data_IF_319153277014
#
_entry.id   IF_319153277014
#
_cell.length_a   1.000
_cell.length_b   1.000
_cell.length_c   1.000
_cell.angle_alpha   90.00
_cell.angle_beta   90.00
_cell.angle_gamma   90.00
#
_symmetry.space_group_name_H-M   'P 1'
#
loop_
_entity.id
_entity.type
_entity.pdbx_description
1 polymer ?
#
# COMPACT_ATOMS: atom_id res chain seq x y z
N UNK A 1 12.78 18.93 -7.07
CA UNK A 1 12.90 19.59 -5.44
C UNK A 1 12.31 17.99 -5.15
N UNK A 2 13.31 17.77 -3.59
CA UNK A 2 13.29 16.64 -2.79
C UNK A 2 12.31 17.14 -2.36
N UNK A 3 10.97 17.07 -1.40
CA UNK A 3 9.89 17.61 -0.41
C UNK A 3 11.47 17.04 1.04
N UNK A 4 10.88 18.08 2.31
CA UNK A 4 11.87 18.25 3.15
C UNK A 4 11.16 16.84 3.78
N UNK A 5 11.55 16.78 5.17
CA UNK A 5 10.69 15.02 5.99
C UNK A 5 9.42 15.80 6.57
N UNK A 6 9.64 16.70 7.20
CA UNK A 6 7.93 17.42 7.44
C UNK A 6 7.49 17.55 6.54
N UNK A 7 7.03 18.03 5.12
CA UNK A 7 6.69 17.98 4.18
C UNK A 7 6.09 16.65 3.79
N UNK A 8 6.82 15.84 3.63
CA UNK A 8 6.67 14.52 3.27
C UNK A 8 5.48 13.71 4.16
N UNK A 9 6.33 13.98 5.72
CA UNK A 9 5.35 13.32 6.51
C UNK A 9 3.93 14.05 6.99
N UNK A 10 3.53 15.30 6.38
CA UNK A 10 2.03 15.74 5.99
C UNK A 10 1.54 15.31 4.67
N UNK A 11 2.38 15.23 3.50
CA UNK A 11 2.00 14.89 2.72
C UNK A 11 1.11 13.66 2.64
N UNK A 12 2.18 12.51 3.41
CA UNK A 12 1.94 10.74 3.35
C UNK A 12 0.81 10.97 4.31
N UNK A 13 0.49 12.13 5.76
CA UNK A 13 -0.57 11.84 6.34
C UNK A 13 -2.53 12.12 5.47
N UNK A 14 -2.12 13.15 4.83
CA UNK A 14 -3.26 13.62 4.02
C UNK A 14 -3.25 12.70 3.16
N UNK A 15 -2.21 12.23 2.56
CA UNK A 15 -2.95 10.59 1.08
C UNK A 15 -3.19 10.07 1.64
N UNK A 16 -2.90 9.40 2.94
CA UNK A 16 -3.05 8.29 3.37
C UNK A 16 -4.45 8.09 4.32
N UNK A 17 -4.69 9.43 4.71
CA UNK A 17 -6.56 9.78 5.07
C UNK A 17 -7.27 9.63 3.85
N UNK A 18 -6.98 10.17 2.64
CA UNK A 18 -7.86 10.13 1.86
C UNK A 18 -8.04 8.94 0.83
N UNK A 19 -7.25 8.18 1.30
CA UNK A 19 -6.97 6.49 0.48
C UNK A 19 -7.69 5.97 1.42
N UNK A 20 -7.56 6.15 2.81
CA UNK A 20 -8.31 5.35 3.88
C UNK A 20 -9.92 5.18 4.00
N UNK A 21 -10.04 6.88 3.22
CA UNK A 21 -11.65 7.32 3.48
C UNK A 21 -12.42 6.08 1.77
N UNK A 22 -11.55 6.93 0.60
CA UNK A 22 -11.78 6.20 -0.29
C UNK A 22 -11.84 4.66 -0.26
N UNK A 23 -11.29 3.92 0.02
CA UNK A 23 -11.09 1.86 0.29
C UNK A 23 -12.17 1.83 1.05
N UNK A 24 -12.08 2.37 2.33
CA UNK A 24 -13.52 2.06 3.13
C UNK A 24 -14.80 2.60 2.70
N UNK A 25 -15.19 2.96 1.68
CA UNK A 25 -16.21 3.20 1.02
C UNK A 25 -16.78 1.99 -0.19
N UNK A 26 -15.37 1.50 -0.70
CA UNK A 26 -15.15 0.70 -1.58
C UNK A 26 -15.46 -0.63 -1.03
N UNK A 27 -15.72 -1.11 0.17
CA UNK A 27 -16.69 -2.01 0.77
C UNK A 27 -16.03 -3.46 0.38
N UNK A 28 -15.00 -3.15 0.53
CA UNK A 28 -14.10 -4.51 0.49
C UNK A 28 -14.04 -5.39 1.77
N UNK A 29 -13.79 -4.48 2.63
CA UNK A 29 -13.72 -5.20 4.48
C UNK A 29 -14.77 -5.96 5.20
N UNK A 30 -15.60 -6.95 4.31
CA UNK A 30 -16.68 -7.66 4.87
C UNK A 30 -16.03 -8.70 5.18
N UNK A 31 -16.84 -9.49 6.53
CA UNK A 31 -16.13 -10.82 6.83
C UNK A 31 -15.70 -11.81 5.53
N UNK A 32 -14.66 -12.25 5.58
CA UNK A 32 -13.77 -12.74 4.47
C UNK A 32 -14.75 -13.91 4.00
N UNK A 33 -15.49 -14.26 2.53
CA UNK A 33 -16.35 -14.70 2.37
C UNK A 33 -15.35 -15.92 1.55
N UNK A 34 -15.03 -17.04 2.56
CA UNK A 34 -14.00 -17.90 1.81
C UNK A 34 -15.04 -18.84 1.33
N UNK A 35 -14.46 -19.27 -0.11
CA UNK A 35 -15.10 -19.88 -1.04
C UNK A 35 -16.27 -19.46 -1.92
N UNK A 36 -16.14 -18.21 -1.88
CA UNK A 36 -16.70 -18.04 -2.94
C UNK A 36 -15.91 -17.23 -4.19
N UNK A 37 -16.24 -17.07 -5.59
CA UNK A 37 -15.75 -16.42 -6.51
C UNK A 37 -15.74 -14.77 -6.02
N UNK A 38 -14.90 -13.62 -6.56
CA UNK A 38 -15.33 -12.71 -6.35
C UNK A 38 -15.99 -11.74 -7.67
N UNK A 39 -17.23 -11.20 -7.31
CA UNK A 39 -17.94 -10.44 -8.37
C UNK A 39 -16.76 -9.41 -8.96
N UNK A 40 -17.40 -9.45 -10.43
CA UNK A 40 -17.12 -7.97 -11.22
C UNK A 40 -16.67 -6.73 -10.22
N UNK A 41 -17.41 -6.25 -9.71
CA UNK A 41 -17.36 -5.33 -8.84
C UNK A 41 -16.08 -5.07 -7.86
N UNK A 42 -16.39 -6.21 -7.30
CA UNK A 42 -15.09 -6.90 -5.86
C UNK A 42 -14.04 -6.29 -6.84
N UNK A 43 -13.26 -6.92 -8.11
CA UNK A 43 -12.19 -6.85 -8.92
C UNK A 43 -12.37 -5.79 -9.40
N UNK A 44 -12.76 -4.93 -9.75
CA UNK A 44 -12.83 -3.80 -10.20
C UNK A 44 -12.42 -2.65 -8.83
N UNK A 45 -13.09 -2.36 -7.49
CA UNK A 45 -12.50 -2.00 -6.47
C UNK A 45 -11.12 -2.77 -5.60
N UNK A 46 -10.98 -3.56 -6.05
CA UNK A 46 -9.41 -4.29 -5.23
C UNK A 46 -8.57 -3.88 -6.61
N UNK A 47 -9.03 -3.87 -7.63
CA UNK A 47 -8.19 -3.35 -8.80
C UNK A 47 -7.77 -1.31 -8.54
N UNK A 48 -8.95 -0.81 -8.23
CA UNK A 48 -8.54 0.31 -7.70
C UNK A 48 -7.72 0.65 -6.56
N UNK A 49 -7.45 0.00 -5.53
CA UNK A 49 -7.17 -0.02 -4.51
C UNK A 49 -5.89 -0.30 -4.67
N UNK A 50 -5.31 -1.36 -5.39
CA UNK A 50 -3.80 -1.51 -5.55
C UNK A 50 -3.44 -0.53 -6.57
N UNK A 51 -4.00 0.21 -7.21
CA UNK A 51 -3.57 1.53 -8.25
C UNK A 51 -3.36 2.79 -7.35
N UNK A 52 -3.90 2.55 -5.95
CA UNK A 52 -3.88 3.79 -4.94
C UNK A 52 -2.76 3.36 -4.05
N UNK A 53 -2.44 1.99 -3.55
CA UNK A 53 -1.71 1.73 -3.33
C UNK A 53 -0.15 2.18 -3.32
N UNK A 54 -0.13 1.97 -4.86
CA UNK A 54 1.13 2.60 -5.91
C UNK A 54 2.00 3.48 -5.14
N UNK A 55 1.28 4.46 -5.33
CA UNK A 55 1.74 5.85 -4.14
C UNK A 55 2.64 5.51 -2.83
N UNK A 56 2.18 4.61 -2.24
CA UNK A 56 2.94 4.35 -0.95
C UNK A 56 3.80 3.26 -0.77
N UNK A 57 4.02 2.59 -2.26
CA UNK A 57 4.78 1.51 -2.05
C UNK A 57 5.60 1.33 -3.25
N UNK A 58 5.70 2.30 -4.01
CA UNK A 58 6.89 2.69 -5.45
C UNK A 58 7.79 3.91 -4.71
N UNK A 59 9.41 3.65 -5.39
CA UNK A 59 10.44 4.14 -5.44
C UNK A 59 10.10 5.23 -6.25
N UNK A 60 10.73 6.28 -5.70
CA UNK A 60 10.46 7.69 -6.52
C UNK A 60 8.95 8.67 -6.25
N UNK A 61 8.02 7.97 -5.51
CA UNK A 61 6.84 8.72 -5.10
C UNK A 61 7.55 9.58 -3.64
N UNK A 62 6.96 10.64 -3.53
CA UNK A 62 6.90 11.18 -2.54
C UNK A 62 6.86 10.34 -1.34
N UNK A 63 5.56 9.82 -0.97
CA UNK A 63 5.24 9.46 0.19
C UNK A 63 5.23 7.90 0.41
N UNK A 64 6.07 7.41 -0.78
CA UNK A 64 6.92 6.16 -0.02
C UNK A 64 7.04 5.59 0.89
N UNK A 65 6.51 4.79 1.70
CA UNK A 65 6.74 4.08 3.04
C UNK A 65 8.09 3.74 3.51
N UNK A 66 8.68 3.16 3.09
CA UNK A 66 10.42 3.44 3.39
C UNK A 66 11.12 4.84 3.22
N UNK A 67 10.46 5.87 2.72
CA UNK A 67 11.44 7.30 2.90
C UNK A 67 10.48 7.93 3.70
N UNK A 68 9.15 7.68 4.02
CA UNK A 68 8.56 7.98 5.04
C UNK A 68 9.10 7.66 6.78
N UNK A 69 9.38 6.34 6.16
CA UNK A 69 9.57 5.73 8.06
C UNK A 69 11.08 6.42 8.34
N UNK A 70 12.08 6.42 7.59
CA UNK A 70 13.42 6.95 7.09
C UNK A 70 13.15 8.93 7.71
N UNK A 71 11.99 9.56 7.71
CA UNK A 71 11.84 10.89 7.86
C UNK A 71 10.98 10.99 9.39
N UNK A 72 10.52 9.84 9.66
CA UNK A 72 9.77 9.55 10.98
C UNK A 72 11.14 9.45 11.57
N UNK A 73 11.96 8.19 11.63
CA UNK A 73 12.85 7.92 12.67
C UNK A 73 13.99 8.90 12.35
N UNK A 74 14.32 10.14 11.84
CA UNK A 74 14.87 11.21 11.72
C UNK A 74 14.89 12.20 12.95
N UNK A 75 13.22 12.43 13.19
CA UNK A 75 12.68 13.34 14.02
C UNK A 75 12.27 12.63 15.10
N UNK A 76 11.88 11.06 15.34
CA UNK A 76 11.45 10.84 16.82
C UNK A 76 13.01 10.33 17.26
N UNK A 77 14.18 10.19 16.20
CA UNK A 77 15.53 10.02 17.16
C UNK A 77 16.07 10.80 18.54
N UNK A 78 14.76 11.84 18.31
CA UNK A 78 14.74 12.85 19.49
C UNK A 78 14.37 12.50 21.26
N UNK A 79 13.27 11.40 20.92
CA UNK A 79 12.34 10.71 21.60
C UNK A 79 12.16 9.23 21.76
N UNK A 80 12.41 8.78 23.27
CA UNK A 80 12.36 7.78 23.48
C UNK A 80 11.82 6.19 23.02
N UNK A 81 12.21 4.85 23.63
CA UNK A 81 12.05 3.56 23.25
C UNK A 81 10.79 2.98 23.31
N UNK A 82 9.80 3.50 23.52
CA UNK A 82 8.10 3.39 22.73
C UNK A 82 7.95 3.65 22.27
N UNK A 83 7.91 4.71 21.35
CA UNK A 83 7.65 5.40 19.98
C UNK A 83 8.41 4.05 18.39
N UNK A 84 9.63 3.41 19.52
CA UNK A 84 9.77 2.28 18.11
C UNK A 84 8.94 1.53 18.05
N UNK A 85 8.28 0.60 18.77
CA UNK A 85 7.87 -0.13 18.50
C UNK A 85 6.32 -0.79 17.38
N UNK A 86 5.59 0.68 17.31
CA UNK A 86 4.45 0.84 16.03
C UNK A 86 5.57 0.63 14.95
N UNK A 87 6.22 1.91 15.63
CA UNK A 87 7.49 2.11 13.78
C UNK A 87 7.79 1.03 13.15
N UNK A 88 8.62 -0.11 14.53
CA UNK A 88 9.02 -1.41 14.08
C UNK A 88 7.84 -2.06 13.43
N UNK A 89 6.91 -2.65 14.03
CA UNK A 89 5.49 -3.36 13.49
C UNK A 89 5.59 -2.88 11.99
N UNK A 90 5.33 -1.47 12.06
CA UNK A 90 5.12 -1.26 10.45
C UNK A 90 6.11 -1.39 9.35
N UNK A 91 7.12 -1.43 9.65
CA UNK A 91 8.68 -1.70 9.04
C UNK A 91 8.22 -3.38 8.64
N UNK A 92 8.26 -3.37 9.81
CA UNK A 92 8.03 -5.20 9.40
C UNK A 92 6.93 -6.02 8.51
N UNK A 93 5.70 -5.21 8.84
CA UNK A 93 4.27 -5.64 8.12
C UNK A 93 4.58 -5.30 6.57
N UNK A 94 5.25 -4.08 6.24
CA UNK A 94 5.54 -3.75 5.04
C UNK A 94 7.29 -4.44 4.35
N UNK A 95 7.67 -4.86 5.15
CA UNK A 95 9.06 -5.59 4.76
C UNK A 95 8.63 -7.18 4.27
N UNK A 96 7.30 -7.75 5.65
CA UNK A 96 6.74 -8.88 4.99
C UNK A 96 5.72 -9.06 3.46
N UNK A 97 5.33 -8.08 3.36
CA UNK A 97 4.49 -7.76 1.74
C UNK A 97 5.59 -7.48 0.74
N UNK A 98 6.47 -6.66 1.10
CA UNK A 98 7.13 -6.33 -0.31
C UNK A 98 8.52 -7.28 -0.69
N UNK A 99 8.94 -7.96 0.46
CA UNK A 99 10.13 -9.16 0.56
C UNK A 99 9.28 -10.63 0.55
N UNK A 100 8.39 -11.17 1.30
CA UNK A 100 7.54 -12.11 1.26
C UNK A 100 6.52 -12.25 0.53
N UNK A 101 5.87 -11.91 -0.13
CA UNK A 101 4.79 -11.62 -0.85
C UNK A 101 5.32 -11.41 -3.11
N UNK A 102 6.17 -10.50 -3.04
CA UNK A 102 6.28 -9.93 -4.06
C UNK A 102 7.88 -10.40 -4.62
N UNK A 103 8.73 -11.60 -3.57
CA UNK A 103 9.98 -12.25 -4.17
C UNK A 103 9.72 -13.30 -5.07
N UNK A 104 9.32 -13.36 -6.16
CA UNK A 104 9.62 -14.58 -7.07
C UNK A 104 9.17 -15.54 -7.02
N UNK A 105 7.79 -15.07 -6.69
CA UNK A 105 6.53 -16.48 -6.30
C UNK A 105 5.82 -16.71 -7.96
N UNK A 106 6.14 -17.74 -8.25
CA UNK A 106 5.42 -17.99 -9.64
C UNK A 106 3.92 -18.61 -9.43
N UNK A 107 3.32 -18.21 -9.83
CA UNK A 107 1.84 -18.55 -9.62
C UNK A 107 1.36 -19.09 -11.44
N UNK A 108 1.24 -20.49 -11.29
CA UNK A 108 1.02 -21.59 -12.41
C UNK A 108 -0.64 -21.18 -12.78
N UNK A 109 -1.20 -20.72 -13.80
CA UNK A 109 -2.58 -20.59 -14.33
C UNK A 109 -2.65 -20.97 -15.97
N UNK A 110 -3.81 -22.19 -15.86
CA UNK A 110 -3.51 -22.62 -17.28
C UNK A 110 -2.56 -23.30 -18.26
N UNK A 111 -1.60 -23.75 -16.84
CA UNK A 111 -0.07 -24.20 -18.02
C UNK A 111 0.86 -23.11 -17.79
N UNK A 112 0.58 -21.79 -17.84
CA UNK A 112 1.12 -20.70 -17.91
C UNK A 112 1.93 -19.95 -16.57
N UNK A 113 3.12 -20.20 -16.41
CA UNK A 113 3.58 -19.51 -14.70
C UNK A 113 3.89 -18.01 -14.87
N UNK A 114 2.88 -17.44 -13.95
CA UNK A 114 3.06 -15.92 -13.92
C UNK A 114 4.10 -15.68 -12.70
N UNK A 115 4.66 -14.81 -13.09
CA UNK A 115 5.17 -13.82 -11.92
C UNK A 115 4.32 -12.84 -11.22
N UNK A 116 4.04 -13.19 -10.13
CA UNK A 116 3.38 -12.46 -9.18
C UNK A 116 3.46 -10.82 -8.92
N UNK A 117 4.80 -10.75 -8.81
CA UNK A 117 5.01 -9.25 -8.66
C UNK A 117 4.56 -8.44 -10.38
N UNK A 118 4.96 -9.50 -11.30
CA UNK A 118 4.97 -8.47 -12.26
C UNK A 118 3.47 -8.12 -12.89
N UNK A 119 1.83 -9.55 -12.34
CA UNK A 119 1.31 -9.34 -12.06
C UNK A 119 0.43 -7.72 -11.52
N UNK A 120 1.12 -7.95 -9.96
CA UNK A 120 0.53 -6.52 -8.98
C UNK A 120 1.09 -5.65 -9.82
N UNK A 121 1.95 -5.83 -11.06
CA UNK A 121 2.89 -3.92 -11.05
C UNK A 121 1.53 -3.57 -12.21
N UNK A 122 1.46 -4.79 -13.23
CA UNK A 122 0.40 -4.47 -14.12
C UNK A 122 -0.72 -4.22 -13.77
N UNK A 123 -1.44 -4.71 -12.84
CA UNK A 123 -2.59 -3.95 -11.85
C UNK A 123 -2.58 -2.26 -11.65
N UNK A 124 -1.19 -2.45 -11.25
CA UNK A 124 -0.66 -1.19 -10.19
C UNK A 124 -1.35 -0.05 -11.36
N UNK A 125 -0.17 -0.03 -12.11
CA UNK A 125 0.01 0.47 -13.64
C UNK A 125 -0.90 0.64 -14.87
N UNK A 126 -1.46 -0.33 -15.35
CA UNK A 126 -2.58 -0.91 -16.63
C UNK A 126 -4.07 -0.59 -16.40
N UNK A 127 -4.84 -0.44 -15.85
CA UNK A 127 -5.99 -0.67 -15.39
C UNK A 127 -7.25 0.65 -15.82
N UNK A 128 -6.81 1.46 -15.05
CA UNK A 128 -8.18 2.60 -15.28
C UNK A 128 -7.47 4.15 -14.54
N UNK A 129 -6.73 3.91 -13.63
CA UNK A 129 -6.13 4.83 -13.05
C UNK A 129 -4.77 5.61 -14.01
N UNK A 130 -4.39 4.85 -14.58
CA UNK A 130 -2.63 5.03 -15.23
C UNK A 130 -2.92 4.54 -16.54
N UNK A 131 -2.49 5.36 -17.61
CA UNK A 131 -3.09 5.34 -18.87
C UNK A 131 -1.74 4.91 -19.52
N UNK A 132 -1.46 3.46 -19.75
CA UNK A 132 -0.40 2.53 -19.52
C UNK A 132 -1.18 1.37 -20.81
N UNK A 133 -0.72 2.08 -22.05
CA UNK A 133 -1.93 0.98 -23.07
C UNK A 133 -1.20 -0.32 -22.99
N UNK A 134 0.28 -0.56 -22.98
CA UNK A 134 1.10 -1.91 -23.62
C UNK A 134 0.85 -2.82 -22.11
N UNK A 135 0.41 -1.98 -20.98
CA UNK A 135 -0.06 -2.90 -20.05
C UNK A 135 -0.87 -3.49 -19.48
N UNK A 136 -2.49 -2.21 -19.94
CA UNK A 136 -3.31 -2.73 -20.04
C UNK A 136 -3.30 -3.69 -21.27
N UNK A 137 -3.13 -4.02 -22.24
CA UNK A 137 -2.76 -5.27 -23.25
C UNK A 137 -2.68 -6.54 -22.52
N UNK A 138 -1.10 -6.38 -22.15
CA UNK A 138 -0.43 -7.39 -21.40
C UNK A 138 -1.66 -7.87 -20.34
N UNK A 139 -2.16 -7.20 -19.25
CA UNK A 139 -3.02 -7.26 -18.50
C UNK A 139 -4.58 -8.63 -18.54
N UNK A 140 -5.03 -7.76 -19.74
CA UNK A 140 -6.48 -8.27 -20.74
C UNK A 140 -5.63 -9.53 -20.85
N UNK A 141 -4.53 -10.04 -21.35
CA UNK A 141 -4.04 -11.24 -21.43
C UNK A 141 -3.77 -12.65 -20.31
N UNK A 142 -4.05 -12.10 -18.97
CA UNK A 142 -3.59 -12.79 -17.93
C UNK A 142 -5.01 -13.66 -17.59
N UNK A 143 -5.22 -14.55 -16.98
CA UNK A 143 -6.09 -15.05 -16.88
C UNK A 143 -6.66 -14.56 -14.97
N UNK A 144 -7.78 -13.68 -15.07
CA UNK A 144 -8.05 -12.71 -13.82
C UNK A 144 -8.30 -13.62 -12.70
N UNK A 145 -8.32 -14.35 -12.41
CA UNK A 145 -9.10 -15.05 -11.20
C UNK A 145 -7.90 -15.69 -10.16
N UNK A 146 -6.55 -16.16 -10.34
CA UNK A 146 -5.86 -16.88 -9.17
C UNK A 146 -5.14 -16.58 -8.65
N UNK A 147 -4.82 -14.69 -8.57
CA UNK A 147 -3.59 -13.73 -7.90
C UNK A 147 -4.92 -12.90 -6.84
N UNK A 148 -6.16 -13.09 -6.77
CA UNK A 148 -7.34 -12.27 -6.25
C UNK A 148 -6.87 -12.30 -4.50
N UNK A 149 -6.91 -13.78 -4.07
CA UNK A 149 -6.90 -13.87 -2.60
C UNK A 149 -5.47 -13.27 -2.41
N UNK A 150 -4.67 -13.54 -2.95
CA UNK A 150 -3.00 -13.20 -2.72
C UNK A 150 -3.11 -11.27 -2.61
N UNK A 151 -3.15 -10.97 -3.87
CA UNK A 151 -3.58 -9.60 -4.03
C UNK A 151 -4.83 -8.84 -2.78
N UNK A 152 -5.69 -9.62 -2.37
CA UNK A 152 -6.28 -8.64 -1.47
C UNK A 152 -5.36 -8.97 0.00
N UNK A 153 -5.08 -10.04 0.33
CA UNK A 153 -3.72 -10.19 1.66
C UNK A 153 -2.99 -8.77 1.67
N UNK A 154 -2.05 -8.88 0.55
CA UNK A 154 -1.39 -7.66 0.20
C UNK A 154 -1.56 -6.51 0.42
N UNK A 155 -2.65 -6.42 -0.24
CA UNK A 155 -3.72 -4.94 -0.02
C UNK A 155 -4.20 -4.53 1.28
N UNK A 156 -4.71 -5.67 2.00
CA UNK A 156 -4.90 -5.37 3.63
C UNK A 156 -3.46 -4.92 4.36
N UNK A 157 -2.29 -5.51 4.05
CA UNK A 157 -1.24 -5.58 4.89
C UNK A 157 -0.50 -4.10 4.37
N UNK A 158 -0.93 -3.51 3.43
CA UNK A 158 -0.61 -2.54 2.87
C UNK A 158 -0.95 -1.19 3.86
N UNK A 159 -2.53 -1.73 3.39
CA UNK A 159 -3.72 -0.51 4.48
C UNK A 159 -3.29 -0.95 5.88
N UNK A 160 -3.10 -1.93 6.25
CA UNK A 160 -2.67 -2.20 7.87
C UNK A 160 -1.17 -0.98 7.75
N UNK A 161 -0.13 -1.25 7.43
CA UNK A 161 1.36 -0.36 7.50
C UNK A 161 0.91 0.98 7.62
N UNK A 162 -0.20 1.41 6.70
CA UNK A 162 -0.91 2.98 6.44
C UNK A 162 -1.24 3.18 7.66
N UNK A 163 -2.12 2.29 8.26
CA UNK A 163 -3.25 2.85 9.31
C UNK A 163 -1.73 3.03 10.50
N UNK A 164 -1.24 2.13 10.54
CA UNK A 164 -0.29 2.07 11.66
C UNK A 164 0.76 3.50 11.51
N UNK A 165 1.49 3.45 10.51
CA UNK A 165 1.65 4.88 10.29
C UNK A 165 1.51 6.20 10.41
N UNK A 166 0.21 6.28 10.19
CA UNK A 166 -0.68 7.18 10.27
C UNK A 166 -1.23 6.99 11.75
N UNK A 167 -1.10 6.40 12.79
CA UNK A 167 -1.43 6.56 14.29
C UNK A 167 -0.10 6.91 15.15
N UNK A 168 0.93 6.33 14.47
CA UNK A 168 2.11 6.89 14.65
C UNK A 168 2.42 8.54 14.38
N UNK A 169 2.18 8.91 13.53
CA UNK A 169 1.89 10.14 13.14
C UNK A 169 1.29 11.26 14.32
N UNK A 170 0.15 10.76 14.79
CA UNK A 170 -0.95 11.27 15.49
C UNK A 170 -0.27 11.05 16.53
N UNK A 171 -0.29 10.28 16.98
CA UNK A 171 0.68 10.08 18.48
C UNK A 171 2.20 10.52 18.69
N UNK A 172 2.50 10.90 17.33
CA UNK A 172 3.99 11.73 18.22
C UNK A 172 3.70 13.31 17.80
N UNK A 173 2.70 13.49 17.23
CA UNK A 173 1.76 15.30 17.08
C UNK A 173 1.61 15.19 18.30
N UNK A 174 0.78 14.51 19.17
CA UNK A 174 -0.15 14.48 20.32
C UNK A 174 0.99 14.65 21.89
N UNK A 175 1.84 13.86 21.38
CA UNK A 175 3.40 14.03 22.52
C UNK A 175 4.73 15.50 22.42
N UNK A 176 4.27 16.11 20.91
CA UNK A 176 4.65 17.03 20.80
C UNK A 176 5.97 16.36 20.08
N UNK A 177 5.96 15.60 19.07
CA UNK A 177 7.41 15.40 18.63
C UNK A 177 7.46 16.08 17.14
N UNK A 178 6.42 16.05 16.68
CA UNK A 178 6.51 16.59 15.48
C UNK A 178 5.62 17.33 15.65
N UNK A 179 5.39 18.94 14.65
CA UNK A 179 4.74 19.92 14.94
C UNK A 179 3.22 20.01 14.31
N UNK A 180 2.15 20.15 14.62
CA UNK A 180 0.54 20.19 14.10
C UNK A 180 0.61 20.84 12.35
N UNK A 181 0.32 19.80 11.78
CA UNK A 181 0.47 20.64 10.37
C UNK A 181 -0.07 21.76 10.16
N UNK A 182 0.23 22.39 9.27
CA UNK A 182 -0.03 24.00 8.92
C UNK A 182 -1.44 24.38 8.30
N UNK A 183 -2.17 24.84 8.63
CA UNK A 183 -3.66 24.79 8.20
C UNK A 183 -3.47 25.52 6.36
#
# INVERSE_FOLDING_TARGET
MEPSDDQRIDMFHELARDYLDFVDELGLFGPRKIGRPFTRAENVALSMRTMLERKFITRGEAVHLPAVFKSLRGIASAAEADASAAMNEAEATYKDVYTGASAGRKIVVDGAAIEYRRTWELFAYGRLLHADFDKYLELKSLPENEALSTRLYDSSMIRETIIQTVKYIEESRDAGWLDSPSP
#
